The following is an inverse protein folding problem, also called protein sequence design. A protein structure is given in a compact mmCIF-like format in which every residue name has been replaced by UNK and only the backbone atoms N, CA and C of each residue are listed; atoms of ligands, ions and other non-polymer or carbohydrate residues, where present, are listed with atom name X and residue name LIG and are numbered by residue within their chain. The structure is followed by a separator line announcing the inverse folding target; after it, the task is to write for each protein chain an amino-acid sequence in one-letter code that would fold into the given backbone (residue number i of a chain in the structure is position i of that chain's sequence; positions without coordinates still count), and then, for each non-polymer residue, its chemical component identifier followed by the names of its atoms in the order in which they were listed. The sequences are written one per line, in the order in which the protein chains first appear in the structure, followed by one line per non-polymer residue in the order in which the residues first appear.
data_IF_970733435917
#
_entry.id   IF_970733435917
#
_cell.length_a   1.000
_cell.length_b   1.000
_cell.length_c   1.000
_cell.angle_alpha   90.00
_cell.angle_beta   90.00
_cell.angle_gamma   90.00
#
_symmetry.space_group_name_H-M   'P 1'
#
loop_
_entity.id
_entity.type
_entity.pdbx_description
1 polymer ?
#
# COMPACT_ATOMS: atom_id res chain seq x y z
N UNK A 1 0.89 3.51 -16.00
CA UNK A 1 1.80 3.11 -15.54
C UNK A 1 1.36 1.87 -13.96
N UNK A 2 2.45 1.18 -14.08
CA UNK A 2 2.42 -0.25 -12.85
C UNK A 2 3.21 0.71 -11.91
N UNK A 3 2.68 -0.22 -10.71
CA UNK A 3 4.12 -0.05 -9.64
C UNK A 3 5.65 -0.58 -9.97
N UNK A 4 6.58 0.44 -9.81
CA UNK A 4 7.97 -0.25 -9.90
C UNK A 4 8.28 -1.69 -8.83
N UNK A 5 8.77 -2.89 -9.29
CA UNK A 5 9.59 -3.71 -8.26
C UNK A 5 9.63 -3.37 -7.12
N UNK A 6 10.61 -2.28 -7.08
CA UNK A 6 10.68 -1.50 -5.62
C UNK A 6 9.81 -0.86 -4.44
N UNK A 7 9.11 -0.57 -5.20
CA UNK A 7 7.70 0.06 -4.46
C UNK A 7 6.38 -0.88 -3.94
N UNK A 8 6.51 -2.20 -5.12
CA UNK A 8 5.83 -2.95 -4.62
C UNK A 8 6.56 -4.22 -3.45
N UNK A 9 7.93 -4.28 -3.67
CA UNK A 9 8.79 -5.33 -2.69
C UNK A 9 8.64 -4.58 -1.00
N UNK A 10 8.75 -2.86 -1.58
CA UNK A 10 8.53 -2.14 -0.11
C UNK A 10 7.11 -2.17 0.70
N UNK A 11 6.02 -2.26 -0.45
CA UNK A 11 4.33 -2.26 0.28
C UNK A 11 4.36 -3.76 0.90
N UNK A 12 4.77 -4.33 0.26
CA UNK A 12 4.80 -5.90 0.47
C UNK A 12 5.63 -6.13 2.07
N UNK A 13 6.67 -5.61 2.27
CA UNK A 13 7.23 -5.43 3.91
C UNK A 13 6.46 -5.10 4.27
N UNK A 14 5.55 -3.58 4.56
CA UNK A 14 5.13 -2.98 5.44
C UNK A 14 4.02 -3.89 5.84
N UNK A 15 2.99 -4.88 4.90
CA UNK A 15 2.05 -5.38 5.26
C UNK A 15 2.72 -6.33 5.61
N UNK A 16 3.38 -6.94 5.56
CA UNK A 16 3.95 -8.34 6.52
C UNK A 16 4.23 -8.16 8.24
N UNK A 17 4.80 -6.70 8.08
CA UNK A 17 4.89 -6.01 9.78
C UNK A 17 3.67 -5.32 10.09
N UNK A 18 2.71 -5.68 9.87
CA UNK A 18 1.55 -5.20 10.05
C UNK A 18 0.33 -5.95 10.25
N UNK A 19 0.69 -7.35 9.77
CA UNK A 19 -0.76 -8.45 9.59
C UNK A 19 -1.68 -8.90 10.45
N UNK A 20 -0.86 -9.30 11.58
CA UNK A 20 -1.83 -9.03 12.95
C UNK A 20 -2.57 -7.90 13.08
N UNK A 21 -2.39 -6.73 12.91
CA UNK A 21 -3.17 -5.39 12.86
C UNK A 21 -4.02 -5.18 11.71
N UNK A 22 -3.88 -5.66 10.64
CA UNK A 22 -4.86 -4.86 9.50
C UNK A 22 -5.66 -6.37 9.22
N UNK A 23 -6.90 -4.79 8.99
CA UNK A 23 -8.49 -5.68 8.55
C UNK A 23 -8.55 -5.52 7.36
N UNK A 24 -8.73 -6.17 6.71
CA UNK A 24 -9.49 -5.67 4.76
C UNK A 24 -10.71 -5.37 4.80
N UNK A 25 -10.83 -4.51 4.51
CA UNK A 25 -12.57 -3.94 4.49
C UNK A 25 -13.08 -4.15 3.19
N UNK A 26 -12.64 -4.32 2.27
CA UNK A 26 -13.36 -4.93 0.84
C UNK A 26 -14.01 -6.03 0.79
N UNK A 27 -15.48 -5.83 0.34
CA UNK A 27 -16.29 -6.92 0.70
C UNK A 27 -15.54 -8.36 0.27
N UNK A 28 -16.23 -9.67 0.59
CA UNK A 28 -15.65 -10.65 0.58
C UNK A 28 -16.24 -11.21 -1.65
N UNK A 29 -15.64 -10.97 -2.26
CA UNK A 29 -15.80 -10.98 -3.64
C UNK A 29 -15.00 -9.97 -4.22
N UNK A 30 -14.49 -8.44 -4.12
CA UNK A 30 -13.78 -7.55 -4.51
C UNK A 30 -11.89 -7.57 -4.49
N UNK A 31 -11.43 -8.33 -3.64
CA UNK A 31 -10.24 -8.68 -3.75
C UNK A 31 -9.65 -9.71 -3.68
N UNK A 32 -9.01 -10.98 -4.25
CA UNK A 32 -7.85 -12.10 -3.60
C UNK A 32 -6.92 -11.41 -2.28
N UNK A 33 -6.94 -11.69 -0.80
CA UNK A 33 -6.53 -11.52 0.09
C UNK A 33 -4.82 -12.13 -0.63
N UNK A 34 -4.72 -13.48 -1.21
CA UNK A 34 -3.47 -14.01 -1.51
C UNK A 34 -2.82 -13.27 -2.40
N UNK A 35 -3.66 -12.51 -2.94
CA UNK A 35 -3.01 -11.40 -4.35
C UNK A 35 -1.70 -10.27 -3.92
N UNK A 36 -2.14 -9.93 -2.66
CA UNK A 36 -1.87 -9.10 -2.40
C UNK A 36 -0.10 -9.24 -1.46
N UNK A 37 0.15 -10.70 -1.46
CA UNK A 37 1.37 -10.71 -0.99
C UNK A 37 2.38 -11.46 -2.61
N UNK A 38 1.77 -11.89 -3.45
CA UNK A 38 2.37 -12.02 -4.56
C UNK A 38 1.83 -10.90 -5.97
N UNK A 39 1.07 -10.51 -6.10
CA UNK A 39 1.01 -8.96 -7.05
C UNK A 39 -0.08 -8.05 -6.72
N UNK A 40 0.69 -6.87 -6.38
CA UNK A 40 0.21 -5.93 -6.03
C UNK A 40 -0.37 -4.78 -7.34
N UNK A 41 0.08 -5.19 -8.36
CA UNK A 41 -1.03 -4.62 -9.60
C UNK A 41 -1.95 -5.42 -9.76
N UNK A 42 -1.71 -6.54 -9.44
CA UNK A 42 -2.89 -7.33 -9.89
C UNK A 42 -4.01 -6.73 -8.93
N UNK A 43 -3.81 -6.34 -7.70
CA UNK A 43 -4.42 -5.86 -6.78
C UNK A 43 -5.50 -4.55 -6.55
N UNK A 44 -4.49 -3.60 -7.81
CA UNK A 44 -4.70 -2.14 -8.48
C UNK A 44 -5.80 -2.35 -9.13
N UNK A 45 -5.67 -3.56 -9.82
CA UNK A 45 -6.46 -3.95 -11.03
C UNK A 45 -8.04 -4.35 -9.97
N UNK A 46 -7.69 -5.11 -9.25
CA UNK A 46 -9.19 -5.66 -8.93
C UNK A 46 -9.55 -4.30 -8.02
N UNK A 47 -9.23 -3.55 -7.61
CA UNK A 47 -9.41 -2.68 -6.59
C UNK A 47 -10.10 -1.09 -7.46
N UNK A 48 -9.51 -1.00 -8.55
CA UNK A 48 -9.62 0.10 -9.74
C UNK A 48 -9.99 -0.09 -10.75
N UNK A 49 -11.19 0.46 -11.38
CA UNK A 49 -11.71 -0.35 -12.59
C UNK A 49 -11.48 0.54 -13.95
N UNK A 50 -10.89 1.65 -13.90
CA UNK A 50 -10.14 2.31 -14.73
C UNK A 50 -9.24 2.42 -15.12
N UNK A 51 -8.33 2.18 -15.80
CA UNK A 51 -6.49 2.01 -16.17
C UNK A 51 -5.52 3.57 -15.89
N UNK A 52 -6.86 4.92 -16.04
CA UNK A 52 -6.27 5.69 -15.75
C UNK A 52 -6.48 6.24 -13.96
N UNK A 53 -6.82 5.63 -13.85
CA UNK A 53 -7.09 5.70 -12.46
C UNK A 53 -5.83 4.67 -11.53
N UNK A 54 -5.61 3.46 -11.95
CA UNK A 54 -4.80 2.57 -11.45
C UNK A 54 -3.41 3.19 -11.76
N UNK A 55 -3.12 3.75 -12.93
CA UNK A 55 -2.35 4.60 -13.19
C UNK A 55 -1.70 6.04 -12.18
N UNK A 56 -2.70 6.36 -11.75
CA UNK A 56 -2.83 7.63 -10.96
C UNK A 56 -2.45 7.37 -9.58
N UNK A 57 -3.16 5.80 -9.22
CA UNK A 57 -3.12 5.48 -7.69
C UNK A 57 -1.55 4.64 -7.69
N UNK A 58 -0.94 4.14 -8.79
CA UNK A 58 0.47 3.52 -8.56
C UNK A 58 0.99 4.88 -8.84
N UNK A 59 1.04 5.75 -8.99
CA UNK A 59 2.10 7.24 -8.82
C UNK A 59 1.79 7.95 -8.22
N UNK A 60 0.82 7.80 -7.02
CA UNK A 60 0.98 8.22 -5.63
C UNK A 60 1.30 7.04 -4.69
N UNK A 61 1.26 5.75 -4.96
CA UNK A 61 1.84 4.78 -3.97
C UNK A 61 3.48 4.90 -4.25
N UNK A 62 3.38 5.21 -5.07
CA UNK A 62 5.15 5.26 -5.20
C UNK A 62 5.94 6.69 -4.82
N UNK A 63 5.00 7.63 -4.91
CA UNK A 63 5.15 9.23 -3.67
C UNK A 63 5.16 9.14 -2.11
N UNK A 64 4.53 8.10 -2.10
CA UNK A 64 3.69 7.80 -0.27
C UNK A 64 5.12 6.63 -0.11
N UNK A 65 5.61 5.70 -0.57
CA UNK A 65 6.90 4.92 -0.26
C UNK A 65 7.97 5.63 -0.36
N UNK A 66 8.28 6.24 -1.72
CA UNK A 66 9.10 7.50 -0.68
C UNK A 66 9.12 8.19 0.14
N UNK A 67 8.62 8.69 0.16
CA UNK A 67 8.11 9.89 1.42
C UNK A 67 8.36 9.01 2.80
N UNK A 68 7.33 7.99 2.46
CA UNK A 68 7.88 7.02 4.18
C UNK A 68 9.21 6.54 4.22
N UNK A 69 10.08 6.31 3.27
CA UNK A 69 11.49 5.76 3.41
C UNK A 69 12.40 6.69 3.91
N UNK A 70 11.68 7.87 3.09
CA UNK A 70 12.49 9.03 3.73
C UNK A 70 12.54 9.60 5.11
N UNK A 71 11.04 9.42 5.84
CA UNK A 71 10.85 9.69 6.94
C UNK A 71 11.83 8.89 8.17
N UNK A 72 11.57 7.24 7.41
CA UNK A 72 11.94 6.46 7.98
C UNK A 72 13.49 6.23 8.40
N UNK A 73 13.91 6.76 7.32
CA UNK A 73 15.52 6.94 7.18
C UNK A 73 16.23 7.97 8.15
N UNK A 74 15.21 8.42 8.30
CA UNK A 74 15.75 9.99 9.39
C UNK A 74 15.67 9.47 11.17
N UNK A 75 15.37 8.14 10.78
CA UNK A 75 15.20 7.57 12.89
C UNK A 75 13.44 7.94 13.60
N UNK A 76 13.66 8.09 14.81
CA UNK A 76 12.58 8.39 15.47
C UNK A 76 12.04 9.70 15.44
N UNK A 77 12.55 10.92 14.50
CA UNK A 77 12.45 12.15 14.60
C UNK A 77 10.93 12.80 13.95
N UNK A 78 10.33 11.78 13.28
CA UNK A 78 8.78 11.87 12.45
C UNK A 78 8.29 10.63 12.72
N UNK A 79 7.75 9.62 13.39
CA UNK A 79 7.22 8.82 14.02
C UNK A 79 5.53 8.65 13.59
N UNK A 80 4.92 9.46 13.71
CA UNK A 80 3.66 9.78 14.06
C UNK A 80 3.33 10.01 12.27
N UNK A 81 3.93 10.91 11.62
CA UNK A 81 4.05 11.33 10.00
C UNK A 81 4.30 9.88 9.29
N UNK A 82 5.38 8.94 9.46
CA UNK A 82 5.63 7.91 9.50
C UNK A 82 4.50 7.06 9.37
N UNK A 83 4.19 6.81 10.33
CA UNK A 83 2.40 5.92 10.99
C UNK A 83 1.07 6.55 10.02
N UNK A 84 1.35 7.86 9.44
CA UNK A 84 0.20 8.59 9.04
C UNK A 84 0.38 8.09 7.06
N UNK A 85 1.32 8.04 6.86
CA UNK A 85 1.72 7.91 5.84
C UNK A 85 1.34 6.38 4.94
N UNK A 86 1.59 5.05 6.51
CA UNK A 86 1.96 3.73 6.43
C UNK A 86 0.32 3.70 6.23
N UNK A 87 -0.52 4.45 7.07
CA UNK A 87 -1.98 4.54 7.38
C UNK A 87 -2.45 4.89 5.48
N UNK A 88 -2.12 5.66 5.26
CA UNK A 88 -2.65 5.99 3.37
C UNK A 88 -2.18 5.03 2.97
N UNK A 89 -0.91 4.65 2.19
CA UNK A 89 -0.52 3.22 1.85
C UNK A 89 -1.24 2.17 1.71
N UNK A 90 -2.31 1.65 3.13
CA UNK A 90 -2.86 0.50 3.31
C UNK A 90 -4.55 1.40 2.85
N UNK A 91 -4.77 2.46 3.65
CA UNK A 91 -6.32 2.42 3.09
C UNK A 91 -6.40 2.16 1.68
N UNK A 92 -5.08 2.91 0.41
CA UNK A 92 -5.19 3.24 -0.38
C UNK A 92 -5.33 1.21 -1.28
N UNK A 93 -4.68 0.50 -0.88
CA UNK A 93 -4.57 -0.83 -0.94
C UNK A 93 -6.01 -1.57 -0.21
N UNK A 94 -6.97 -0.95 0.40
CA UNK A 94 -8.16 -1.52 1.02
C UNK A 94 -8.47 -1.88 2.25
N UNK A 95 -7.08 -1.29 3.16
CA UNK A 95 -6.96 -1.83 4.59
C UNK A 95 -7.86 -0.85 5.60
N UNK A 96 -8.09 -1.05 6.54
CA UNK A 96 -7.86 -0.34 7.49
C UNK A 96 -7.19 -1.14 8.70
N UNK A 97 -6.38 0.00 9.49
CA UNK A 97 -5.55 -0.27 10.82
C UNK A 97 -6.39 0.85 11.57
N UNK A 98 -6.84 -0.59 13.05
CA UNK A 98 -7.46 -0.85 13.72
C UNK A 98 -7.37 0.26 14.93
#
# INVERSE_FOLDING_TARGET
MRLSPLTAYYIRKLLHQQETKLRFIVAPGAAVQADLLTDLNRVLESLYLEESEICTIAGELEKLVRLHQLLTSQGIKYPQEALEIERQIFWILGFKTR
#
